data_IF_669661717901
#
_entry.id   IF_669661717901
#
_cell.length_a   1.000
_cell.length_b   1.000
_cell.length_c   1.000
_cell.angle_alpha   90.00
_cell.angle_beta   90.00
_cell.angle_gamma   90.00
#
_symmetry.space_group_name_H-M   'P 1'
#
loop_
_entity.id
_entity.type
_entity.pdbx_description
1 polymer ?
#
# COMPACT_ATOMS: atom_id res chain seq x y z
N UNK A 1 60.31 -1.74 -24.61
CA UNK A 1 60.75 -0.79 -23.65
C UNK A 1 59.87 0.42 -23.50
N UNK A 2 59.11 0.92 -22.48
CA UNK A 2 58.88 1.47 -20.82
C UNK A 2 59.08 2.77 -20.91
N UNK A 3 58.44 3.20 -20.67
CA UNK A 3 57.99 4.47 -19.56
C UNK A 3 57.43 5.88 -19.85
N UNK A 4 56.03 5.60 -19.48
CA UNK A 4 55.37 6.63 -18.65
C UNK A 4 55.56 8.06 -18.89
N UNK A 5 54.68 9.05 -18.63
CA UNK A 5 54.11 9.15 -16.95
C UNK A 5 52.64 9.87 -17.84
N UNK A 6 51.49 9.39 -17.80
CA UNK A 6 50.49 9.65 -16.29
C UNK A 6 50.16 11.29 -16.20
N UNK A 7 49.12 11.73 -16.21
CA UNK A 7 48.35 12.57 -15.47
C UNK A 7 46.75 12.90 -16.01
N UNK A 8 46.09 12.65 -14.70
CA UNK A 8 44.09 12.67 -14.89
C UNK A 8 44.02 13.54 -15.28
N UNK A 9 43.05 14.19 -15.82
CA UNK A 9 41.63 14.95 -15.41
C UNK A 9 40.07 14.00 -15.53
N UNK A 10 39.65 13.67 -14.47
CA UNK A 10 38.51 13.24 -14.55
C UNK A 10 37.49 14.55 -15.49
N UNK A 11 36.47 13.48 -15.99
CA UNK A 11 35.28 14.26 -16.21
C UNK A 11 34.61 13.27 -16.77
N UNK A 12 34.40 12.07 -15.75
CA UNK A 12 32.85 11.04 -15.88
C UNK A 12 31.70 12.32 -15.53
N UNK A 13 31.50 12.66 -16.59
CA UNK A 13 29.59 13.00 -16.40
C UNK A 13 29.16 12.26 -16.05
N UNK A 14 28.88 12.54 -14.64
CA UNK A 14 27.56 12.22 -13.71
C UNK A 14 26.18 11.79 -14.92
N UNK A 15 26.20 11.32 -15.67
CA UNK A 15 24.73 10.78 -16.67
C UNK A 15 24.04 10.38 -14.95
N UNK A 16 22.87 11.31 -14.53
CA UNK A 16 22.04 10.93 -13.84
C UNK A 16 21.50 10.22 -14.32
N UNK A 17 21.08 9.37 -15.08
CA UNK A 17 20.19 8.50 -15.11
C UNK A 17 19.43 8.75 -13.93
N UNK A 18 18.38 9.86 -13.91
CA UNK A 18 16.63 8.78 -13.39
C UNK A 18 16.50 7.98 -14.11
N UNK A 19 16.23 7.26 -12.93
CA UNK A 19 15.71 5.94 -13.51
C UNK A 19 14.47 6.52 -13.59
N UNK A 20 13.95 6.34 -14.99
CA UNK A 20 12.63 6.42 -15.53
C UNK A 20 11.97 4.63 -14.71
N UNK A 21 11.26 5.31 -13.99
CA UNK A 21 10.49 3.91 -13.34
C UNK A 21 9.90 3.26 -15.13
N UNK A 22 9.87 2.29 -14.62
CA UNK A 22 9.29 1.12 -16.46
C UNK A 22 7.94 1.74 -15.97
N UNK A 23 7.36 1.58 -17.38
CA UNK A 23 6.15 1.78 -17.66
C UNK A 23 4.91 0.88 -17.21
N UNK A 24 5.51 -0.07 -17.12
CA UNK A 24 5.15 -1.51 -16.73
C UNK A 24 3.94 -1.47 -15.62
N UNK A 25 4.89 -0.60 -14.19
CA UNK A 25 4.19 -0.37 -13.37
C UNK A 25 2.76 0.57 -13.32
N UNK A 26 2.98 1.68 -14.47
CA UNK A 26 1.41 2.85 -14.88
C UNK A 26 0.47 2.10 -15.58
N UNK A 27 0.48 1.23 -16.05
CA UNK A 27 -0.49 0.34 -16.92
C UNK A 27 -1.68 -0.42 -15.63
N UNK A 28 -1.32 -0.60 -14.45
CA UNK A 28 -1.68 -1.21 -13.59
C UNK A 28 -2.71 -0.44 -12.78
N UNK A 29 -2.32 1.26 -12.90
CA UNK A 29 -3.40 2.16 -12.39
C UNK A 29 -4.07 2.63 -13.58
N UNK A 30 -3.52 3.11 -14.56
CA UNK A 30 -4.09 3.95 -15.73
C UNK A 30 -5.65 3.56 -16.07
N UNK A 31 -5.82 1.71 -16.19
CA UNK A 31 -7.04 0.97 -16.89
C UNK A 31 -8.10 0.69 -15.50
N UNK A 32 -8.00 1.68 -14.66
CA UNK A 32 -8.71 1.27 -13.43
C UNK A 32 -10.16 2.12 -14.10
N UNK A 33 -11.01 1.67 -15.43
CA UNK A 33 -11.71 2.06 -16.04
C UNK A 33 -13.02 1.62 -14.83
N UNK A 34 -13.78 2.56 -14.01
CA UNK A 34 -14.50 2.26 -12.73
C UNK A 34 -14.37 1.14 -12.59
N UNK A 35 -13.70 0.74 -11.38
CA UNK A 35 -13.93 -0.27 -9.93
C UNK A 35 -15.65 0.56 -9.69
N UNK A 36 -16.94 -0.28 -9.76
CA UNK A 36 -18.36 0.63 -9.59
C UNK A 36 -17.59 1.01 -7.17
N UNK A 37 -17.79 2.48 -7.26
CA UNK A 37 -17.30 2.71 -6.35
C UNK A 37 -17.36 1.56 -4.54
N UNK A 38 -15.86 1.57 -4.10
CA UNK A 38 -15.78 0.46 -3.30
C UNK A 38 -16.92 0.38 -2.24
N UNK A 39 -17.95 -0.55 -2.02
CA UNK A 39 -19.29 -0.38 -1.01
C UNK A 39 -18.44 -0.73 0.42
N UNK A 40 -18.07 0.19 1.32
CA UNK A 40 -17.72 0.08 2.51
C UNK A 40 -18.66 -0.74 3.32
N UNK A 41 -18.20 -1.56 3.99
CA UNK A 41 -18.97 -2.34 5.20
C UNK A 41 -18.84 -2.75 6.33
N UNK A 42 -19.04 -2.13 7.54
CA UNK A 42 -18.74 -1.69 9.01
C UNK A 42 -19.56 -2.91 9.66
N UNK A 43 -18.77 -4.53 10.25
CA UNK A 43 -19.43 -4.90 10.77
C UNK A 43 -19.21 -4.69 12.80
N UNK A 44 -20.10 -3.81 13.15
CA UNK A 44 -19.86 -3.31 14.57
C UNK A 44 -19.81 -4.47 16.11
N UNK A 45 -19.91 -5.53 15.17
CA UNK A 45 -20.18 -6.80 16.53
C UNK A 45 -18.57 -7.34 16.61
N UNK A 46 -17.83 -7.11 15.20
CA UNK A 46 -16.82 -8.04 15.13
C UNK A 46 -15.68 -6.86 15.13
N UNK A 47 -16.20 -5.87 15.27
CA UNK A 47 -15.18 -4.67 14.54
C UNK A 47 -14.42 -4.42 13.32
N UNK A 48 -14.83 -5.34 12.14
CA UNK A 48 -14.45 -5.61 10.94
C UNK A 48 -14.59 -4.28 9.70
N UNK A 49 -14.04 -3.79 9.81
CA UNK A 49 -14.05 -2.69 8.49
C UNK A 49 -13.57 -3.65 7.14
N UNK A 50 -14.89 -3.24 5.98
CA UNK A 50 -14.47 -4.36 4.96
C UNK A 50 -14.85 -3.07 3.60
N UNK A 51 -14.13 -3.40 2.88
CA UNK A 51 -14.27 -2.70 1.32
C UNK A 51 -14.00 -4.11 0.27
N UNK A 52 -15.39 -3.60 -0.33
CA UNK A 52 -16.50 -4.93 -1.34
C UNK A 52 -15.41 -3.97 -3.02
N UNK A 53 -14.93 -5.15 -3.66
CA UNK A 53 -14.22 -4.54 -4.79
C UNK A 53 -14.60 -5.42 -5.85
N UNK A 54 -14.74 -4.87 -6.89
CA UNK A 54 -15.22 -5.43 -8.27
C UNK A 54 -14.12 -6.40 -8.95
N UNK A 55 -13.50 -7.37 -8.63
CA UNK A 55 -12.72 -7.64 -9.04
C UNK A 55 -12.54 -9.53 -9.03
N UNK A 56 -12.45 -10.29 -10.41
CA UNK A 56 -12.22 -12.00 -10.28
C UNK A 56 -11.55 -12.29 -9.04
N UNK A 57 -10.25 -11.58 -8.75
CA UNK A 57 -9.18 -11.83 -8.03
C UNK A 57 -8.05 -11.17 -7.56
N UNK A 58 -8.43 -10.65 -6.29
CA UNK A 58 -7.62 -9.30 -5.67
C UNK A 58 -6.24 -10.30 -5.28
N UNK A 59 -5.61 -9.33 -6.05
CA UNK A 59 -3.70 -9.27 -6.17
C UNK A 59 -3.71 -8.50 -4.31
N UNK A 60 -2.37 -8.97 -3.78
CA UNK A 60 -2.05 -8.83 -2.71
C UNK A 60 -1.65 -7.12 -2.20
N UNK A 61 -0.68 -7.08 -3.49
CA UNK A 61 -0.31 -5.25 -3.39
C UNK A 61 -1.55 -4.33 -3.57
N UNK A 62 -2.83 -5.34 -4.55
CA UNK A 62 -3.57 -4.02 -4.61
C UNK A 62 -4.82 -3.78 -2.94
N UNK A 63 -4.31 -4.89 -1.68
CA UNK A 63 -5.06 -5.76 -0.77
C UNK A 63 -4.13 -4.33 0.22
N UNK A 64 -2.86 -4.56 -0.16
CA UNK A 64 -2.19 -3.64 0.71
C UNK A 64 -2.14 -2.04 0.38
N UNK A 65 -1.98 -1.63 -0.77
CA UNK A 65 -2.70 -0.07 -1.13
C UNK A 65 -3.97 0.09 -1.01
N UNK A 66 -5.28 -0.78 -0.62
CA UNK A 66 -6.62 -0.56 -0.16
C UNK A 66 -6.24 -0.06 1.45
N UNK A 67 -5.69 -1.22 1.89
CA UNK A 67 -5.23 -1.00 3.68
C UNK A 67 -4.63 0.20 4.01
N UNK A 68 -3.59 0.58 2.81
CA UNK A 68 -2.53 2.05 3.22
C UNK A 68 -3.57 2.93 3.44
N UNK A 69 -4.62 3.32 2.25
CA UNK A 69 -5.71 3.96 2.08
C UNK A 69 -6.40 4.24 3.34
N UNK A 70 -6.97 3.32 3.74
CA UNK A 70 -8.40 3.16 4.97
C UNK A 70 -7.13 3.94 6.14
N UNK A 71 -5.53 3.13 6.33
CA UNK A 71 -4.95 3.53 7.42
C UNK A 71 -4.57 5.11 7.14
N UNK A 72 -4.68 5.95 6.16
CA UNK A 72 -3.93 7.43 6.26
C UNK A 72 -5.72 7.76 6.42
N UNK A 73 -6.56 7.47 5.82
CA UNK A 73 -7.53 8.53 5.95
C UNK A 73 -8.38 8.17 7.68
N UNK A 74 -7.94 7.59 8.32
CA UNK A 74 -8.41 6.99 9.53
C UNK A 74 -7.60 8.18 10.29
N UNK A 75 -6.51 8.52 10.16
CA UNK A 75 -5.66 9.31 10.53
C UNK A 75 -6.17 10.76 10.09
N UNK A 76 -6.31 11.19 8.89
CA UNK A 76 -6.05 12.41 8.16
C UNK A 76 -7.66 12.82 8.62
N UNK A 77 -8.45 12.07 8.82
CA UNK A 77 -9.86 12.28 8.81
C UNK A 77 -10.55 11.96 9.93
N UNK A 78 -10.10 12.38 11.38
CA UNK A 78 -10.73 11.68 12.09
C UNK A 78 -12.21 12.09 12.39
N UNK A 79 -12.77 12.79 11.65
CA UNK A 79 -14.76 13.48 12.17
C UNK A 79 -14.97 12.44 11.39
N UNK A 80 -14.95 12.13 9.98
CA UNK A 80 -15.35 10.67 9.58
C UNK A 80 -15.31 9.36 10.29
N UNK A 81 -14.06 9.13 10.46
CA UNK A 81 -13.84 8.00 11.17
C UNK A 81 -14.41 7.61 13.26
N UNK A 82 -14.49 8.84 13.27
CA UNK A 82 -14.96 8.77 15.13
C UNK A 82 -15.74 8.05 15.46
N UNK A 83 -16.76 7.58 14.99
CA UNK A 83 -17.75 6.40 15.20
C UNK A 83 -17.63 5.01 14.68
N UNK A 84 -16.57 4.92 13.71
CA UNK A 84 -15.99 3.34 12.77
C UNK A 84 -14.93 3.31 13.92
N UNK A 85 -15.02 2.35 14.86
CA UNK A 85 -14.15 1.85 15.44
C UNK A 85 -13.89 0.55 14.95
N UNK A 86 -12.75 -0.06 14.47
CA UNK A 86 -12.54 -1.45 13.77
C UNK A 86 -11.01 -1.58 14.48
N UNK A 87 -11.08 -2.83 14.80
CA UNK A 87 -9.93 -4.12 14.84
C UNK A 87 -8.91 -4.73 13.80
N UNK A 88 -10.01 -5.06 12.84
CA UNK A 88 -9.29 -5.57 11.34
C UNK A 88 -9.79 -4.91 10.05
N UNK A 89 -9.24 -4.74 9.10
CA UNK A 89 -9.71 -4.45 7.98
C UNK A 89 -9.64 -5.61 7.02
N UNK A 90 -10.76 -5.48 5.74
CA UNK A 90 -10.67 -6.88 5.03
C UNK A 90 -10.55 -6.01 3.55
N UNK A 91 -10.03 -7.01 2.95
CA UNK A 91 -10.86 -6.40 1.53
C UNK A 91 -10.69 -7.45 0.40
N UNK A 92 -12.04 -7.51 0.22
CA UNK A 92 -12.79 -8.47 -0.45
C UNK A 92 -13.60 -8.60 -1.34
N UNK A 93 -13.30 -9.28 -2.47
CA UNK A 93 -14.35 -9.56 -3.75
C UNK A 93 -15.71 -9.32 -3.46
N UNK A 94 -16.57 -8.45 -4.01
CA UNK A 94 -18.02 -8.09 -3.97
C UNK A 94 -18.78 -9.48 -4.06
N UNK A 95 -18.29 -10.33 -5.20
CA UNK A 95 -19.16 -11.77 -5.12
C UNK A 95 -19.02 -13.22 -3.72
N UNK A 96 -17.57 -13.33 -4.59
CA UNK A 96 -17.06 -14.35 -3.83
C UNK A 96 -16.77 -14.45 -2.55
N UNK A 97 -16.52 -13.12 -1.80
CA UNK A 97 -16.46 -13.24 -0.12
C UNK A 97 -14.38 -13.67 0.03
N UNK A 98 -13.88 -13.87 -1.20
CA UNK A 98 -12.46 -14.23 -1.24
C UNK A 98 -12.19 -12.66 -0.82
N UNK A 99 -10.65 -13.04 -0.30
CA UNK A 99 -9.86 -11.53 -0.61
C UNK A 99 -8.64 -11.97 0.54
N UNK A 100 -8.19 -10.67 1.51
CA UNK A 100 -7.21 -10.22 2.11
C UNK A 100 -7.64 -9.28 3.27
N UNK A 101 -7.14 -9.88 4.65
CA UNK A 101 -7.55 -9.17 6.01
C UNK A 101 -6.45 -9.28 6.76
N UNK A 102 -6.50 -8.15 7.37
CA UNK A 102 -4.77 -7.70 8.25
C UNK A 102 -6.08 -7.39 9.78
N UNK A 103 -4.98 -7.93 10.75
CA UNK A 103 -5.64 -7.31 11.93
C UNK A 103 -5.14 -5.94 12.47
N UNK A 104 -5.48 -4.73 12.23
CA UNK A 104 -5.29 -3.84 12.63
C UNK A 104 -6.20 -3.05 13.32
N UNK A 105 -5.88 -1.60 14.11
CA UNK A 105 -6.74 -0.42 14.64
C UNK A 105 -6.46 0.76 14.19
N UNK A 106 -6.92 1.77 14.10
CA UNK A 106 -6.86 3.12 14.37
C UNK A 106 -5.36 3.19 14.76
N UNK A 107 -5.28 3.16 16.09
CA UNK A 107 -4.15 3.55 16.66
C UNK A 107 -2.61 3.21 15.94
N UNK A 108 -2.48 1.86 15.98
CA UNK A 108 -1.49 0.91 14.64
C UNK A 108 -1.60 1.47 13.20
N UNK A 109 -2.75 2.18 12.35
CA UNK A 109 -2.94 2.85 11.48
C UNK A 109 -2.11 4.01 11.27
N UNK A 110 -2.59 5.10 12.57
CA UNK A 110 -1.62 6.45 12.95
C UNK A 110 0.09 6.18 13.41
N UNK A 111 0.68 4.63 13.77
CA UNK A 111 1.63 4.18 14.04
C UNK A 111 2.81 4.69 12.81
N UNK A 112 1.97 4.26 11.19
CA UNK A 112 2.75 4.06 10.06
C UNK A 112 3.32 5.88 10.22
N UNK A 113 2.17 6.80 10.21
CA UNK A 113 2.07 7.94 9.37
C UNK A 113 3.60 8.97 10.94
N UNK A 114 2.66 8.63 11.55
CA UNK A 114 3.14 9.60 13.09
C UNK A 114 4.84 9.12 13.54
N UNK A 115 5.47 8.16 12.68
CA UNK A 115 6.34 7.86 12.45
C UNK A 115 7.62 8.11 11.18
N UNK A 116 7.06 8.63 10.20
CA UNK A 116 7.90 8.70 9.09
C UNK A 116 8.54 6.95 8.58
N UNK A 117 7.73 6.22 8.75
CA UNK A 117 8.10 4.64 8.67
C UNK A 117 8.69 4.70 6.85
N UNK A 118 9.42 4.19 6.45
CA UNK A 118 9.32 4.02 5.31
C UNK A 118 8.63 3.00 4.54
N UNK A 119 8.32 2.27 3.54
CA UNK A 119 7.72 1.34 2.81
C UNK A 119 8.04 0.15 2.95
N UNK A 120 9.80 0.12 3.07
CA UNK A 120 10.33 -1.61 3.50
C UNK A 120 9.73 -1.52 4.97
N UNK A 121 9.98 -0.59 6.24
CA UNK A 121 9.28 -0.64 7.56
C UNK A 121 7.83 -1.19 7.34
N UNK A 122 7.22 -1.09 6.81
CA UNK A 122 5.81 -1.60 6.88
C UNK A 122 5.60 -2.34 6.29
N UNK A 123 6.14 -2.63 4.90
CA UNK A 123 6.20 -4.15 5.02
C UNK A 123 6.65 -5.04 5.48
N UNK A 124 8.10 -4.73 6.18
CA UNK A 124 8.56 -6.09 7.34
C UNK A 124 7.56 -5.79 8.11
N UNK A 125 7.05 -4.69 8.99
CA UNK A 125 6.57 -4.89 10.35
C UNK A 125 5.36 -5.02 10.23
N UNK A 126 4.41 -5.48 9.19
CA UNK A 126 3.33 -5.28 9.66
C UNK A 126 2.49 -5.94 8.56
N UNK A 127 2.72 -5.63 7.26
CA UNK A 127 1.95 -6.49 5.58
C UNK A 127 2.52 -7.88 5.43
N UNK A 128 3.84 -8.10 5.58
CA UNK A 128 4.39 -9.33 5.33
C UNK A 128 3.97 -10.20 6.41
N UNK A 129 3.67 -10.25 7.50
CA UNK A 129 3.17 -11.48 8.49
C UNK A 129 1.52 -11.26 8.45
N UNK A 130 0.91 -10.36 8.89
CA UNK A 130 -0.39 -9.99 9.35
C UNK A 130 -1.49 -9.71 7.96
N UNK A 131 -0.95 -9.39 6.69
CA UNK A 131 -1.95 -9.54 6.06
C UNK A 131 -1.87 -11.43 5.73
N UNK A 132 -3.50 -11.56 5.28
CA UNK A 132 -3.42 -12.49 5.16
C UNK A 132 -4.54 -13.35 4.11
N UNK A 133 -4.42 -13.97 3.60
CA UNK A 133 -5.50 -14.50 2.38
C UNK A 133 -7.06 -15.37 2.97
N UNK A 134 -7.62 -15.15 2.59
CA UNK A 134 -8.83 -15.69 2.90
C UNK A 134 -10.32 -16.34 1.64
#
# INVERSE_FOLDING_TARGET
MRKNLLFLALLFCNFSQAQTVPDEIVDLFDEVLSVADPEEDVNYKNYIFSVKIDKSVIQRDYAKYIVSLICEDSYSEPDYWRNINFKSIEVRNRDNNSGFKININKDRCAYFFKKDLSDYEIEQQIFKYELQKF
#
